data_IF_785590212698
#
_entry.id   IF_785590212698
#
_cell.length_a   1.000
_cell.length_b   1.000
_cell.length_c   1.000
_cell.angle_alpha   90.00
_cell.angle_beta   90.00
_cell.angle_gamma   90.00
#
_symmetry.space_group_name_H-M   'P 1'
#
loop_
_entity.id
_entity.type
_entity.pdbx_description
1 polymer ?
#
# COMPACT_ATOMS: atom_id res chain seq x y z
N UNK A 1 -12.94 -13.23 -13.56
CA UNK A 1 -13.92 -13.42 -13.05
C UNK A 1 -13.43 -12.17 -11.64
N UNK A 2 -14.38 -11.11 -11.10
CA UNK A 2 -14.03 -10.27 -10.54
C UNK A 2 -13.78 -10.60 -8.98
N UNK A 3 -12.25 -9.90 -8.11
CA UNK A 3 -12.41 -11.19 -6.74
C UNK A 3 -13.68 -10.30 -5.88
N UNK A 4 -14.61 -11.00 -5.25
CA UNK A 4 -15.04 -10.26 -4.47
C UNK A 4 -14.72 -10.33 -2.86
N UNK A 5 -13.66 -10.75 -2.34
CA UNK A 5 -12.89 -10.93 -1.55
C UNK A 5 -11.91 -10.44 -1.58
N UNK A 6 -11.04 -10.07 -0.86
CA UNK A 6 -9.87 -9.07 -0.05
C UNK A 6 -9.70 -8.85 1.28
N UNK A 7 -8.83 -9.05 1.34
CA UNK A 7 -7.82 -8.99 3.13
C UNK A 7 -7.50 -7.27 2.90
N UNK A 8 -8.19 -6.60 3.92
CA UNK A 8 -7.83 -5.35 3.80
C UNK A 8 -6.38 -5.26 4.28
N UNK A 9 -5.52 -4.13 4.43
CA UNK A 9 -4.62 -3.50 4.80
C UNK A 9 -4.31 -3.25 6.15
N UNK A 10 -3.56 -3.94 6.63
CA UNK A 10 -3.41 -4.25 8.47
C UNK A 10 -1.80 -4.02 8.81
N UNK A 11 -1.62 -3.16 9.38
CA UNK A 11 -0.26 -2.69 10.13
C UNK A 11 0.49 -3.84 11.15
N UNK A 12 1.13 -4.40 10.90
CA UNK A 12 1.68 -5.81 11.48
C UNK A 12 0.99 -6.80 11.84
N UNK A 13 -0.20 -7.27 10.67
CA UNK A 13 -0.53 -8.36 10.40
C UNK A 13 -0.52 -8.83 8.93
N UNK A 14 -0.60 -8.13 7.94
CA UNK A 14 -0.73 -8.65 6.08
C UNK A 14 0.88 -8.50 5.76
N UNK A 15 1.40 -8.94 6.38
CA UNK A 15 3.27 -8.99 6.03
C UNK A 15 3.06 -10.12 4.69
N UNK A 16 4.37 -10.53 4.28
CA UNK A 16 4.43 -11.02 3.11
C UNK A 16 4.49 -12.57 3.91
N UNK A 17 4.54 -13.20 4.87
CA UNK A 17 4.08 -14.52 5.66
C UNK A 17 2.86 -14.46 5.71
N UNK A 18 2.23 -13.79 6.34
CA UNK A 18 0.54 -13.62 6.61
C UNK A 18 -0.07 -14.08 4.94
N UNK A 19 0.31 -12.99 4.47
CA UNK A 19 -0.44 -13.11 2.77
C UNK A 19 0.30 -14.44 1.72
N UNK A 20 1.37 -14.68 2.12
CA UNK A 20 1.43 -16.22 1.50
C UNK A 20 0.49 -17.24 2.49
N UNK A 21 0.58 -17.37 3.83
CA UNK A 21 -0.02 -18.23 4.11
C UNK A 21 -1.93 -17.84 3.44
N UNK A 22 -1.91 -17.24 3.57
CA UNK A 22 -3.69 -16.70 2.85
C UNK A 22 -3.53 -17.78 1.29
N UNK A 23 -2.64 -17.06 0.93
CA UNK A 23 -2.63 -17.40 -0.85
C UNK A 23 -2.80 -18.99 -1.00
N UNK A 24 -2.11 -19.64 -0.12
CA UNK A 24 -2.31 -21.05 -0.29
C UNK A 24 -3.65 -22.02 0.23
N UNK A 25 -4.55 -20.80 1.31
CA UNK A 25 -5.93 -21.68 1.80
C UNK A 25 -6.94 -21.36 0.23
N UNK A 26 -6.67 -20.05 0.20
CA UNK A 26 -7.70 -19.14 -0.90
C UNK A 26 -7.05 -18.78 -1.93
N UNK A 27 -7.26 -19.16 -3.44
CA UNK A 27 -6.48 -18.62 -4.88
C UNK A 27 -7.01 -17.29 -5.06
N UNK A 28 -8.29 -17.28 -5.16
CA UNK A 28 -8.92 -16.35 -5.46
C UNK A 28 -9.22 -14.48 -4.50
N UNK A 29 -8.17 -14.69 -3.43
CA UNK A 29 -8.34 -13.24 -2.94
C UNK A 29 -7.92 -12.66 -3.11
N UNK A 30 -7.90 -11.63 -2.79
CA UNK A 30 -6.97 -10.07 -3.40
C UNK A 30 -6.18 -9.63 -1.71
N UNK A 31 -4.77 -9.31 -2.14
CA UNK A 31 -4.17 -9.42 -0.82
C UNK A 31 -3.20 -8.31 -1.15
N UNK A 32 -3.15 -7.56 0.39
CA UNK A 32 -2.53 -6.52 0.01
C UNK A 32 -1.45 -5.99 0.88
N UNK A 33 -0.16 -5.28 1.15
CA UNK A 33 0.93 -5.20 2.06
C UNK A 33 0.06 -4.15 3.37
N UNK A 34 0.99 -3.97 4.39
CA UNK A 34 0.34 -3.31 5.10
C UNK A 34 0.77 -1.91 4.42
N UNK A 35 -0.12 -1.00 4.77
CA UNK A 35 0.69 0.66 4.51
C UNK A 35 1.74 1.02 4.74
N UNK A 36 2.24 2.19 3.75
CA UNK A 36 3.77 2.32 3.58
C UNK A 36 3.67 3.45 3.28
N UNK A 37 4.51 4.13 3.81
CA UNK A 37 4.96 5.78 4.10
C UNK A 37 5.55 5.78 2.54
N UNK A 38 4.81 7.05 1.88
CA UNK A 38 5.61 6.95 0.18
C UNK A 38 7.20 7.88 0.54
N UNK A 39 7.35 8.35 1.31
CA UNK A 39 8.47 8.93 1.48
C UNK A 39 9.60 7.59 2.28
N UNK A 40 9.04 6.65 2.95
CA UNK A 40 10.34 5.42 2.81
C UNK A 40 10.34 4.90 1.45
N UNK A 41 9.56 4.70 0.75
CA UNK A 41 9.59 4.01 -0.64
C UNK A 41 10.37 4.99 -1.76
N UNK A 42 10.61 6.11 -1.57
CA UNK A 42 11.38 6.66 -2.07
C UNK A 42 12.55 6.92 -1.55
N UNK A 43 12.89 7.08 -0.26
CA UNK A 43 14.21 6.73 0.37
C UNK A 43 14.90 5.40 0.58
N UNK A 44 14.46 4.77 0.49
CA UNK A 44 14.78 3.13 1.11
C UNK A 44 15.39 2.59 -0.45
N UNK A 45 16.33 1.61 -0.38
CA UNK A 45 16.85 0.92 -1.56
C UNK A 45 15.43 -0.15 -2.12
N UNK A 46 15.46 -0.22 -3.25
CA UNK A 46 14.62 -1.25 -4.44
C UNK A 46 14.66 -2.21 -3.68
N UNK A 47 15.71 -2.85 -2.62
CA UNK A 47 15.29 -4.37 -1.93
C UNK A 47 14.28 -4.58 -0.92
N UNK A 48 13.83 -3.23 -0.68
CA UNK A 48 12.82 -3.06 0.36
C UNK A 48 10.97 -3.34 -0.28
N UNK A 49 11.04 -2.92 -1.54
CA UNK A 49 10.29 -3.16 -1.90
C UNK A 49 9.80 -4.15 -2.67
N UNK A 50 11.04 -4.97 -3.32
CA UNK A 50 10.94 -6.47 -3.77
C UNK A 50 10.43 -7.45 -2.63
N UNK A 51 11.39 -7.42 -1.52
CA UNK A 51 10.88 -8.15 -0.55
C UNK A 51 9.42 -7.97 0.06
N UNK A 52 8.97 -6.62 0.13
CA UNK A 52 7.81 -6.78 0.39
C UNK A 52 6.47 -7.11 -0.45
N UNK A 53 6.72 -7.47 -1.81
CA UNK A 53 6.09 -7.98 -2.70
C UNK A 53 5.97 -9.55 -1.94
N UNK A 54 6.55 -10.43 -2.03
CA UNK A 54 6.77 -11.52 -1.33
C UNK A 54 6.89 -12.79 -2.55
N UNK A 55 6.00 -13.83 -2.53
CA UNK A 55 5.89 -15.13 -3.30
C UNK A 55 4.98 -14.97 -4.27
N UNK A 56 3.71 -14.03 -3.67
CA UNK A 56 2.25 -14.20 -4.08
C UNK A 56 2.36 -13.14 -5.93
N UNK A 57 1.48 -13.84 -6.43
CA UNK A 57 1.75 -13.44 -7.97
C UNK A 57 0.76 -12.27 -8.20
N UNK A 58 -0.39 -11.92 -7.28
CA UNK A 58 -1.02 -10.84 -7.78
C UNK A 58 -1.20 -9.62 -6.11
N UNK A 59 -0.37 -9.26 -5.45
CA UNK A 59 -0.60 -8.58 -4.33
C UNK A 59 -0.72 -6.75 -4.88
N UNK A 60 -1.20 -5.89 -4.31
CA UNK A 60 -1.52 -4.69 -4.25
C UNK A 60 -0.65 -3.98 -2.90
N UNK A 61 -0.30 -2.92 -3.56
CA UNK A 61 0.72 -2.03 -2.48
C UNK A 61 0.20 -1.13 -2.13
N UNK A 62 -0.44 -0.67 -0.69
CA UNK A 62 -1.35 0.14 0.09
C UNK A 62 -0.01 1.08 0.39
N UNK A 63 -0.10 2.71 0.29
CA UNK A 63 0.81 3.71 0.22
C UNK A 63 0.15 4.72 1.11
N UNK A 64 0.46 5.52 1.81
CA UNK A 64 0.07 6.79 2.83
C UNK A 64 1.54 8.06 2.04
N UNK A 65 0.62 9.28 1.67
CA UNK A 65 1.57 9.89 1.67
C UNK A 65 0.97 11.59 1.41
N UNK A 66 0.85 12.57 1.57
CA UNK A 66 0.59 13.76 1.51
C UNK A 66 0.82 14.89 0.34
N UNK A 67 2.23 14.71 -0.01
CA UNK A 67 2.77 15.54 -0.96
C UNK A 67 2.60 14.20 -2.34
N UNK A 68 1.83 15.32 -3.68
CA UNK A 68 1.89 14.44 -4.70
C UNK A 68 2.91 14.12 -5.47
N UNK A 69 3.87 14.97 -5.47
CA UNK A 69 5.34 14.63 -5.91
C UNK A 69 6.29 13.32 -5.48
N UNK A 70 5.64 13.00 -4.26
CA UNK A 70 6.59 12.06 -3.49
C UNK A 70 5.48 11.03 -3.82
N UNK A 71 4.27 10.74 -3.82
CA UNK A 71 3.97 9.53 -4.22
C UNK A 71 3.58 9.67 -5.13
N UNK A 72 4.16 10.40 -6.61
CA UNK A 72 4.45 9.73 -7.76
C UNK A 72 5.42 9.47 -8.27
N UNK A 73 6.29 9.97 -7.52
CA UNK A 73 8.12 9.19 -7.44
C UNK A 73 7.95 7.78 -6.88
N UNK A 74 6.72 7.49 -5.79
CA UNK A 74 6.68 6.27 -4.82
C UNK A 74 6.30 5.06 -6.06
N UNK A 75 5.16 5.72 -6.82
CA UNK A 75 4.54 5.19 -7.36
C UNK A 75 5.49 4.56 -9.12
N UNK A 76 5.98 5.45 -9.89
CA UNK A 76 6.92 5.22 -10.17
C UNK A 76 8.44 3.97 -10.18
N UNK A 77 8.50 3.92 -9.07
CA UNK A 77 9.63 3.23 -7.87
C UNK A 77 8.65 1.75 -7.89
N UNK A 78 7.49 1.62 -7.72
CA UNK A 78 6.48 0.34 -7.42
C UNK A 78 6.39 -0.28 -8.53
N UNK A 79 5.71 0.36 -9.58
CA UNK A 79 5.80 -0.10 -11.28
C UNK A 79 6.67 -1.03 -11.78
N UNK A 80 8.19 -0.50 -11.36
CA UNK A 80 9.01 -1.66 -11.30
C UNK A 80 9.48 -3.08 -11.23
N UNK A 81 8.35 -2.98 -9.85
CA UNK A 81 8.29 -4.21 -8.73
C UNK A 81 7.19 -5.37 -8.74
N UNK A 82 6.30 -4.63 -10.05
CA UNK A 82 5.33 -6.29 -10.57
C UNK A 82 4.54 -6.71 -9.43
N UNK A 83 3.83 -4.91 -8.42
CA UNK A 83 2.54 -5.12 -8.28
C UNK A 83 1.37 -5.00 -8.96
N UNK A 84 -0.06 -6.10 -8.82
CA UNK A 84 -1.20 -5.48 -9.86
C UNK A 84 -2.19 -3.99 -9.35
N UNK A 85 -1.50 -3.21 -8.17
CA UNK A 85 -2.35 -2.21 -7.85
C UNK A 85 -1.88 -1.33 -6.70
N UNK A 86 -1.55 -0.07 -6.61
CA UNK A 86 -1.71 0.65 -6.33
C UNK A 86 -2.70 1.32 -5.59
N UNK A 87 -2.37 1.14 -4.36
CA UNK A 87 -3.73 2.10 -3.14
C UNK A 87 -3.53 2.90 -2.18
N UNK A 88 -3.99 4.31 -2.04
CA UNK A 88 -3.47 5.34 -1.57
C UNK A 88 -4.69 5.13 0.10
N UNK A 89 -4.21 4.93 1.27
CA UNK A 89 -4.86 4.97 2.55
C UNK A 89 -5.51 6.73 2.55
N UNK A 90 -6.52 6.76 2.43
CA UNK A 90 -7.49 8.19 2.82
C UNK A 90 -8.39 7.94 3.87
N UNK A 91 -8.09 6.81 4.90
CA UNK A 91 -8.67 6.11 5.89
C UNK A 91 -8.92 6.19 7.18
N UNK A 92 -8.00 5.73 7.36
CA UNK A 92 -7.09 5.50 8.69
C UNK A 92 -6.64 6.70 9.59
N UNK A 93 -7.59 6.31 11.02
CA UNK A 93 -8.14 7.43 12.08
C UNK A 93 -7.32 7.28 12.92
N UNK A 94 -5.44 6.11 12.73
CA UNK A 94 -4.67 6.36 14.16
C UNK A 94 -4.09 7.74 14.61
N UNK A 95 -3.98 7.85 15.45
CA UNK A 95 -3.14 9.23 15.81
C UNK A 95 -1.74 8.87 15.16
N UNK A 96 -1.06 7.96 15.24
CA UNK A 96 0.51 7.62 14.63
C UNK A 96 0.36 8.46 13.37
N UNK A 97 -1.30 8.04 12.49
CA UNK A 97 -0.99 8.29 10.91
C UNK A 97 -1.55 9.84 10.51
N UNK A 98 -2.66 9.94 11.53
CA UNK A 98 -3.02 11.22 11.70
C UNK A 98 -1.79 12.77 11.68
N UNK A 99 -0.93 12.35 12.71
CA UNK A 99 0.23 13.17 13.23
C UNK A 99 1.25 13.49 11.96
N UNK A 100 1.58 12.24 10.97
CA UNK A 100 1.81 12.26 9.91
C UNK A 100 0.70 12.81 8.72
N UNK A 101 0.17 13.57 8.74
CA UNK A 101 -1.00 14.36 8.00
C UNK A 101 -1.13 13.44 6.68
N UNK A 102 -1.34 11.85 6.98
CA UNK A 102 -1.76 11.22 6.00
C UNK A 102 -3.19 10.34 6.19
N UNK A 103 -3.42 9.53 5.91
CA UNK A 103 -4.42 8.37 6.11
C UNK A 103 -5.82 9.37 6.28
N UNK A 104 -6.66 9.06 7.43
CA UNK A 104 -7.83 10.11 7.46
C UNK A 104 -7.74 11.39 7.33
N UNK A 105 -6.87 12.29 7.44
CA UNK A 105 -5.75 13.65 7.29
C UNK A 105 -6.10 13.99 6.11
N UNK A 106 -6.33 13.24 4.74
CA UNK A 106 -6.22 13.93 3.61
C UNK A 106 -7.96 14.19 3.22
N UNK A 107 -8.35 13.94 4.29
CA UNK A 107 -10.35 13.71 3.68
C UNK A 107 -10.79 15.56 3.75
N UNK A 108 -9.49 16.23 4.53
CA UNK A 108 -9.80 17.32 4.99
C UNK A 108 -9.03 18.45 3.54
N UNK A 109 -8.24 18.17 3.14
CA UNK A 109 -8.19 18.49 1.63
C UNK A 109 -7.91 17.73 0.68
N UNK A 110 -9.91 17.73 0.10
CA UNK A 110 -9.76 16.65 -1.00
C UNK A 110 -9.41 17.15 -2.47
N UNK A 111 -8.75 18.53 -2.67
CA UNK A 111 -8.16 18.67 -4.11
C UNK A 111 -6.79 18.41 -3.98
N UNK A 112 -6.02 18.30 -2.67
CA UNK A 112 -5.04 17.57 -2.60
C UNK A 112 -5.02 16.51 -3.46
N UNK A 113 -6.02 15.69 -3.17
CA UNK A 113 -5.74 13.94 -3.49
C UNK A 113 -6.48 14.33 -5.51
N UNK A 114 -7.12 15.33 -5.82
CA UNK A 114 -6.75 15.06 -6.98
C UNK A 114 -5.54 15.47 -7.66
N UNK A 115 -4.75 15.89 -7.24
CA UNK A 115 -3.58 15.90 -7.78
C UNK A 115 -2.18 14.79 -7.56
N UNK A 116 -2.85 13.26 -7.12
CA UNK A 116 -2.22 12.72 -7.09
C UNK A 116 -2.79 11.77 -7.88
#
# INVERSE_FOLDING_TARGET
MEKRISVAPMMGQTDRHFRYMISLMAKDVRLYTPMIHAEAIVNSSNNFIKRENGYQKKVGIQIAGNDPNVVVRAATIIEEHNYNEINLNIGCPSERVQNCSVGVALMKQPLSLIHI
#
